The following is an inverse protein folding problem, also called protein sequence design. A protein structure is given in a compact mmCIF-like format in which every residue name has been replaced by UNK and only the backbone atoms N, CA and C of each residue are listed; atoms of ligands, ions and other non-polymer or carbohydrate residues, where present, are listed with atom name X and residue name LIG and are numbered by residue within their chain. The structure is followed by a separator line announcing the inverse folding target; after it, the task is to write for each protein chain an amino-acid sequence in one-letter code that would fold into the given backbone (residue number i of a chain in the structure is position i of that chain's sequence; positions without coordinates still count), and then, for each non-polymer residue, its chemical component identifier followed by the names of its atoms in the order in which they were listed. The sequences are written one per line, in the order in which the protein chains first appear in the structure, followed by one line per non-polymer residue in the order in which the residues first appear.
data_IF_363953365848
#
_entry.id   IF_363953365848
#
_cell.length_a   1.000
_cell.length_b   1.000
_cell.length_c   1.000
_cell.angle_alpha   90.00
_cell.angle_beta   90.00
_cell.angle_gamma   90.00
#
_symmetry.space_group_name_H-M   'P 1'
#
loop_
_entity.id
_entity.type
_entity.pdbx_description
1 polymer ?
#
# COMPACT_ATOMS: atom_id res chain seq x y z
N UNK A 1 -24.62 20.01 -10.49
CA UNK A 1 -23.14 19.97 -10.98
C UNK A 1 -23.15 18.70 -10.07
N UNK A 2 -22.50 17.50 -10.39
CA UNK A 2 -22.03 16.29 -9.67
C UNK A 2 -20.79 16.48 -9.42
N UNK A 3 -20.02 16.49 -8.40
CA UNK A 3 -18.92 16.29 -7.69
C UNK A 3 -17.76 15.63 -8.60
N UNK A 4 -16.99 15.83 -9.12
CA UNK A 4 -15.83 15.35 -10.20
C UNK A 4 -14.44 15.44 -9.22
N UNK A 5 -13.80 14.44 -9.32
CA UNK A 5 -12.27 14.79 -8.36
C UNK A 5 -11.22 15.81 -9.42
N UNK A 6 -10.78 16.48 -8.82
CA UNK A 6 -10.40 17.26 -9.01
C UNK A 6 -8.68 17.96 -7.52
N UNK A 7 -8.23 18.61 -8.28
CA UNK A 7 -6.63 18.79 -7.37
C UNK A 7 -7.55 19.67 -6.31
N UNK A 8 -7.26 19.47 -5.06
CA UNK A 8 -7.63 19.68 -3.45
C UNK A 8 -8.93 19.10 -3.30
N UNK A 9 -8.95 17.62 -3.78
CA UNK A 9 -10.57 17.39 -3.26
C UNK A 9 -10.56 15.78 -2.45
N UNK A 10 -10.82 15.89 -1.25
CA UNK A 10 -10.89 14.40 -0.69
C UNK A 10 -11.99 13.49 -1.02
N UNK A 11 -11.27 12.23 -1.55
CA UNK A 11 -12.23 11.66 -2.52
C UNK A 11 -12.36 10.45 -1.34
N UNK A 12 -13.53 9.46 -0.84
CA UNK A 12 -14.29 8.50 -0.52
C UNK A 12 -14.11 7.36 -1.59
N UNK A 13 -13.12 6.09 -1.51
CA UNK A 13 -13.49 5.15 -2.68
C UNK A 13 -13.83 3.63 -2.00
N UNK A 14 -14.82 3.52 -2.35
CA UNK A 14 -14.57 1.76 -2.06
C UNK A 14 -13.78 0.98 -3.15
N UNK A 15 -12.76 0.05 -2.52
CA UNK A 15 -12.03 -0.15 -3.52
C UNK A 15 -11.61 -1.98 -2.87
N UNK A 16 -12.03 -3.03 -4.08
CA UNK A 16 -11.17 -3.98 -4.17
C UNK A 16 -10.05 -4.52 -4.18
N UNK A 17 -9.37 -4.97 -3.87
CA UNK A 17 -7.66 -5.64 -4.23
C UNK A 17 -7.76 -6.78 -4.75
N UNK A 18 -7.78 -7.27 -6.02
CA UNK A 18 -7.49 -8.83 -6.63
C UNK A 18 -6.08 -9.34 -7.27
N UNK A 19 -5.59 -10.76 -7.04
CA UNK A 19 -4.47 -10.75 -8.19
C UNK A 19 -5.28 -10.91 -9.48
N UNK A 20 -4.32 -11.23 -10.66
CA UNK A 20 -4.89 -11.40 -12.44
C UNK A 20 -5.14 -12.73 -12.14
N UNK A 21 -5.08 -13.97 -11.30
CA UNK A 21 -5.76 -14.91 -10.84
C UNK A 21 -7.02 -15.05 -10.65
N UNK A 22 -7.62 -14.01 -10.00
CA UNK A 22 -8.88 -13.43 -9.42
C UNK A 22 -9.05 -14.27 -7.98
N UNK A 23 -7.88 -14.32 -7.30
CA UNK A 23 -7.80 -14.16 -5.76
C UNK A 23 -8.11 -12.92 -5.04
N UNK A 24 -8.91 -12.70 -4.00
CA UNK A 24 -9.01 -11.67 -3.24
C UNK A 24 -7.82 -11.68 -2.55
N UNK A 25 -7.10 -10.38 -2.36
CA UNK A 25 -6.17 -9.36 -1.43
C UNK A 25 -6.69 -9.36 -0.67
N UNK A 26 -7.24 -8.13 -0.99
CA UNK A 26 -8.07 -6.83 0.24
C UNK A 26 -9.75 -6.93 -0.17
N UNK A 27 -9.91 -7.56 0.60
CA UNK A 27 -12.22 -6.95 0.27
C UNK A 27 -12.19 -5.65 0.22
N UNK A 28 -11.79 -4.48 1.12
CA UNK A 28 -11.62 -2.97 1.14
C UNK A 28 -13.01 -2.76 1.40
N UNK A 29 -13.11 -3.33 3.15
CA UNK A 29 -13.94 -3.75 4.19
C UNK A 29 -13.92 -2.18 4.93
N UNK A 30 -13.00 -1.20 4.45
CA UNK A 30 -13.07 -0.16 4.88
C UNK A 30 -12.52 0.67 3.67
N UNK A 31 -13.22 1.72 3.29
CA UNK A 31 -13.30 3.11 2.36
C UNK A 31 -11.79 3.46 2.47
N UNK A 32 -11.19 3.51 1.72
CA UNK A 32 -10.02 4.32 1.04
C UNK A 32 -10.18 6.10 1.03
N UNK A 33 -10.07 6.74 2.09
CA UNK A 33 -10.16 8.59 2.11
C UNK A 33 -8.67 8.87 1.72
N UNK A 34 -8.38 9.88 0.75
CA UNK A 34 -7.10 9.82 0.38
C UNK A 34 -7.54 11.37 0.05
N UNK A 35 -6.46 12.15 0.05
CA UNK A 35 -6.28 14.10 -0.71
C UNK A 35 -5.73 13.90 -2.13
N UNK A 36 -6.57 14.18 -3.24
CA UNK A 36 -6.38 14.25 -4.20
C UNK A 36 -5.73 15.58 -4.53
N UNK A 37 -4.51 15.08 -5.44
CA UNK A 37 -3.63 16.70 -6.10
C UNK A 37 -2.05 16.69 -5.83
N UNK A 38 -1.39 15.13 -5.81
CA UNK A 38 -0.35 15.35 -5.68
C UNK A 38 -0.04 15.23 -4.57
N UNK A 39 -0.39 14.73 -3.69
CA UNK A 39 -0.35 14.32 -1.98
C UNK A 39 0.21 13.29 -1.63
N UNK A 40 0.81 12.35 -2.38
CA UNK A 40 1.14 10.62 -2.00
C UNK A 40 0.12 10.19 -1.17
N UNK A 41 -1.42 9.98 -1.41
CA UNK A 41 -2.19 10.00 -0.37
C UNK A 41 -2.57 8.30 -1.03
N UNK A 42 -2.05 8.04 -2.44
CA UNK A 42 -2.37 6.87 -3.37
C UNK A 42 -1.68 6.67 -4.35
N UNK A 43 -1.52 5.48 -4.74
CA UNK A 43 -0.85 5.54 -6.06
C UNK A 43 -0.94 6.75 -7.46
N UNK A 44 0.44 6.80 -7.74
CA UNK A 44 0.50 8.29 -8.94
C UNK A 44 -0.50 7.70 -9.82
N UNK A 45 -0.31 6.42 -10.62
CA UNK A 45 -1.17 5.66 -11.22
C UNK A 45 -2.87 5.64 -10.94
N UNK A 46 -3.11 5.34 -9.91
CA UNK A 46 -4.82 5.63 -9.73
C UNK A 46 -5.24 6.96 -9.77
N UNK A 47 -4.20 7.86 -8.99
CA UNK A 47 -4.47 9.50 -8.96
C UNK A 47 -4.82 10.10 -10.51
N UNK A 48 -3.86 9.40 -11.11
CA UNK A 48 -4.08 10.24 -12.65
C UNK A 48 -5.27 9.33 -13.28
N UNK A 49 -5.81 7.92 -13.01
CA UNK A 49 -6.74 7.57 -13.58
C UNK A 49 -8.37 8.29 -12.90
N UNK A 50 -8.29 8.72 -11.75
CA UNK A 50 -8.91 8.86 -11.08
C UNK A 50 -9.67 10.43 -11.23
N UNK A 51 -8.57 11.10 -11.71
CA UNK A 51 -8.80 12.46 -11.83
C UNK A 51 -10.02 13.21 -13.02
N UNK A 52 -10.68 13.69 -12.65
CA UNK A 52 -11.91 14.51 -13.20
C UNK A 52 -13.20 12.93 -13.41
N UNK A 53 -13.05 11.87 -12.65
CA UNK A 53 -14.31 10.80 -12.46
C UNK A 53 -15.29 11.57 -11.75
N UNK A 54 -16.27 11.14 -12.20
CA UNK A 54 -17.94 11.74 -11.27
C UNK A 54 -18.11 10.96 -10.15
N UNK A 55 -18.49 11.25 -9.02
CA UNK A 55 -19.43 10.39 -8.00
C UNK A 55 -19.97 9.01 -8.57
N UNK A 56 -19.78 7.83 -8.19
CA UNK A 56 -20.43 6.63 -8.25
C UNK A 56 -20.03 6.33 -10.20
N UNK A 57 -19.03 6.38 -10.18
CA UNK A 57 -18.24 5.72 -11.43
C UNK A 57 -17.35 4.52 -10.39
N UNK A 58 -17.43 3.36 -11.62
CA UNK A 58 -16.84 2.10 -11.20
C UNK A 58 -15.76 1.84 -12.90
N UNK A 59 -15.08 1.65 -11.87
CA UNK A 59 -13.74 1.10 -13.07
C UNK A 59 -12.58 0.12 -12.32
N UNK A 60 -12.36 -0.39 -12.69
CA UNK A 60 -10.86 -1.22 -12.65
C UNK A 60 -9.57 -0.98 -13.47
N UNK A 61 -8.58 -0.90 -12.45
CA UNK A 61 -7.35 -0.48 -12.88
C UNK A 61 -6.14 -1.67 -12.59
N UNK A 62 -5.65 -1.85 -13.41
CA UNK A 62 -4.39 -2.71 -13.05
C UNK A 62 -3.26 -2.44 -12.74
N UNK A 63 -2.60 -2.22 -11.58
CA UNK A 63 -1.42 -2.03 -11.47
C UNK A 63 -0.37 -2.80 -11.84
N UNK A 64 0.43 -2.38 -12.11
CA UNK A 64 1.94 -3.49 -12.16
C UNK A 64 2.33 -3.52 -10.97
N UNK A 65 3.79 -4.30 -10.70
CA UNK A 65 4.11 -4.38 -9.29
C UNK A 65 5.10 -2.99 -8.93
N UNK A 66 5.92 -2.57 -10.12
CA UNK A 66 6.20 -1.41 -10.65
C UNK A 66 5.84 -0.28 -10.28
N UNK A 67 4.27 -0.43 -10.28
CA UNK A 67 3.16 1.05 -10.14
C UNK A 67 2.20 0.57 -8.64
N UNK A 68 2.73 -0.33 -7.95
CA UNK A 68 1.81 -0.50 -6.49
C UNK A 68 3.62 -0.62 -5.45
N UNK A 69 3.58 -1.87 -5.01
CA UNK A 69 4.32 -2.26 -4.12
C UNK A 69 6.13 -2.41 -4.51
N UNK A 70 5.73 -1.92 -5.60
CA UNK A 70 7.58 -2.21 -5.96
C UNK A 70 7.48 -3.56 -6.86
N UNK A 71 8.90 -3.54 -7.88
CA UNK A 71 9.10 -5.24 -8.26
C UNK A 71 9.26 -5.95 -6.65
N UNK A 72 9.57 -7.44 -6.80
CA UNK A 72 10.19 -7.58 -5.95
C UNK A 72 11.35 -8.41 -5.90
N UNK A 73 12.76 -7.71 -5.04
CA UNK A 73 13.68 -7.93 -5.26
C UNK A 73 14.72 -8.84 -4.22
N UNK A 74 15.23 -9.87 -5.47
CA UNK A 74 15.87 -10.90 -4.66
C UNK A 74 17.00 -10.49 -3.83
N UNK A 75 17.67 -9.17 -4.18
CA UNK A 75 18.01 -8.47 -3.16
C UNK A 75 17.95 -8.33 -1.43
N UNK A 76 16.62 -8.26 -1.03
CA UNK A 76 16.41 -8.00 -0.08
C UNK A 76 16.07 -9.18 0.81
N UNK A 77 16.22 -10.47 -0.23
CA UNK A 77 16.02 -11.88 0.06
C UNK A 77 17.62 -12.17 0.79
N UNK A 78 17.53 -12.26 2.31
CA UNK A 78 18.60 -12.58 2.74
C UNK A 78 18.98 -13.93 3.54
N UNK A 79 19.97 -14.92 3.58
CA UNK A 79 20.33 -15.55 4.28
C UNK A 79 21.24 -15.77 5.43
N UNK A 80 20.63 -15.95 6.37
CA UNK A 80 21.30 -15.41 7.80
C UNK A 80 21.66 -16.98 8.28
N UNK A 81 22.44 -16.78 9.51
CA UNK A 81 22.54 -18.50 10.37
C UNK A 81 21.73 -18.20 11.33
N UNK A 82 20.92 -19.30 11.64
CA UNK A 82 20.20 -19.34 12.74
C UNK A 82 20.38 -19.15 14.01
N UNK A 83 21.83 -19.05 14.15
CA UNK A 83 22.57 -18.59 15.25
C UNK A 83 22.54 -17.11 15.57
N UNK A 84 22.19 -16.04 14.77
CA UNK A 84 22.00 -15.19 14.65
C UNK A 84 20.29 -14.31 15.26
N UNK A 85 19.57 -15.48 15.38
CA UNK A 85 18.39 -15.23 15.67
C UNK A 85 18.04 -15.74 16.92
N UNK A 86 17.20 -15.34 17.87
CA UNK A 86 16.85 -16.36 18.97
C UNK A 86 15.89 -17.36 18.67
N UNK A 87 16.22 -18.00 19.38
CA UNK A 87 15.53 -19.84 19.59
C UNK A 87 13.97 -20.06 19.43
N UNK A 88 13.30 -19.20 19.26
CA UNK A 88 11.52 -18.90 18.86
C UNK A 88 11.54 -18.44 17.84
N UNK A 89 12.17 -18.70 16.47
CA UNK A 89 11.93 -18.15 15.45
C UNK A 89 10.88 -19.21 14.72
N UNK A 90 9.77 -18.92 14.08
CA UNK A 90 9.02 -19.34 13.14
C UNK A 90 8.96 -18.63 12.27
N UNK A 91 8.07 -19.69 10.94
CA UNK A 91 8.39 -18.85 9.55
C UNK A 91 7.01 -17.49 9.86
N UNK A 92 6.88 -17.14 9.08
CA UNK A 92 5.91 -15.92 8.87
C UNK A 92 6.57 -14.95 10.23
N UNK A 93 7.01 -15.37 11.26
CA UNK A 93 7.56 -14.16 11.84
C UNK A 93 8.72 -13.22 10.98
N UNK A 94 7.97 -11.61 11.80
CA UNK A 94 8.72 -10.20 11.25
C UNK A 94 9.67 -10.10 12.11
N UNK A 95 10.93 -9.03 11.41
CA UNK A 95 12.11 -8.73 12.61
C UNK A 95 12.53 -7.46 11.79
N UNK A 96 12.69 -6.65 12.50
CA UNK A 96 12.88 -4.91 12.74
C UNK A 96 14.50 -5.44 12.18
N UNK A 97 15.12 -5.27 10.98
CA UNK A 97 16.41 -4.62 11.07
C UNK A 97 16.97 -3.85 10.93
N UNK A 98 17.55 -2.90 11.92
CA UNK A 98 18.52 -1.85 12.15
C UNK A 98 19.58 -2.14 10.33
N UNK A 99 19.59 -1.27 9.66
CA UNK A 99 20.50 -1.23 8.39
C UNK A 99 22.09 -0.54 9.09
N UNK A 100 22.88 -0.95 8.37
CA UNK A 100 24.05 -0.94 8.65
C UNK A 100 24.23 0.65 8.69
N UNK A 101 23.98 1.82 8.09
CA UNK A 101 24.16 2.96 8.17
C UNK A 101 23.07 3.81 9.50
N UNK A 102 22.13 2.79 10.00
CA UNK A 102 21.42 3.26 11.38
C UNK A 102 20.46 4.02 11.12
N UNK A 103 19.81 4.48 9.56
CA UNK A 103 19.21 5.05 9.47
C UNK A 103 17.43 4.74 9.01
N UNK A 104 17.41 3.16 8.57
CA UNK A 104 16.15 2.74 8.32
C UNK A 104 16.04 1.56 8.92
N UNK A 105 14.93 1.17 9.63
CA UNK A 105 14.32 0.38 10.32
C UNK A 105 13.70 -0.46 9.30
N UNK A 106 14.22 -1.45 8.93
CA UNK A 106 13.74 -2.62 7.66
C UNK A 106 12.98 -3.42 8.38
N UNK A 107 11.98 -3.60 7.63
CA UNK A 107 10.87 -5.33 8.30
C UNK A 107 11.20 -6.42 7.53
N UNK A 108 11.79 -7.24 7.98
CA UNK A 108 12.28 -8.39 7.14
C UNK A 108 10.96 -9.95 7.84
N UNK A 109 10.75 -10.45 6.80
CA UNK A 109 9.65 -11.23 7.47
C UNK A 109 10.30 -12.84 7.30
N UNK A 110 10.48 -13.65 7.77
CA UNK A 110 10.97 -15.38 7.90
C UNK A 110 10.01 -15.83 7.02
N UNK A 111 10.66 -16.46 5.25
CA UNK A 111 9.95 -17.26 4.41
C UNK A 111 10.52 -18.51 4.79
N UNK A 112 11.66 -18.63 5.10
CA UNK A 112 12.07 -20.40 5.21
C UNK A 112 12.72 -20.36 6.45
N UNK A 113 12.68 -21.84 7.08
CA UNK A 113 13.76 -22.39 7.86
C UNK A 113 14.33 -23.56 8.24
N UNK A 114 15.54 -23.57 7.12
CA UNK A 114 16.29 -25.00 6.73
C UNK A 114 17.71 -24.80 6.99
N UNK A 115 17.74 -26.19 7.43
CA UNK A 115 19.42 -26.75 7.83
C UNK A 115 20.06 -25.92 8.55
N UNK A 116 19.67 -25.22 9.82
CA UNK A 116 20.31 -24.01 10.49
C UNK A 116 20.69 -22.74 10.00
N UNK A 117 19.80 -22.39 8.90
CA UNK A 117 19.95 -20.84 7.75
C UNK A 117 18.33 -20.86 8.17
N UNK A 118 18.49 -19.35 8.14
CA UNK A 118 17.05 -18.62 7.89
C UNK A 118 17.17 -18.12 6.81
N UNK A 119 15.76 -18.02 5.95
CA UNK A 119 15.91 -17.15 4.72
C UNK A 119 14.57 -15.39 5.33
N UNK A 120 15.06 -14.80 4.87
CA UNK A 120 14.72 -13.44 5.79
C UNK A 120 14.42 -12.71 4.06
N UNK A 121 13.21 -12.35 3.93
CA UNK A 121 12.41 -11.60 3.00
C UNK A 121 12.60 -9.92 3.72
N UNK A 122 12.68 -9.28 2.92
CA UNK A 122 12.63 -7.54 3.42
C UNK A 122 11.61 -6.86 2.38
N UNK A 123 11.03 -7.50 1.65
CA UNK A 123 10.17 -7.33 0.38
C UNK A 123 8.93 -6.74 1.06
N UNK A 124 7.83 -5.86 0.79
CA UNK A 124 6.63 -5.84 1.15
C UNK A 124 5.90 -6.68 0.44
N UNK A 125 4.69 -7.46 1.43
CA UNK A 125 4.29 -8.70 1.22
C UNK A 125 3.65 -8.75 -0.16
N UNK A 126 3.48 -7.86 -0.46
CA UNK A 126 2.45 -7.46 -2.04
C UNK A 126 3.86 -7.05 -3.35
N UNK A 127 4.76 -7.24 -2.52
CA UNK A 127 6.01 -6.79 -4.37
C UNK A 127 6.11 -7.93 -5.02
N UNK A 128 6.15 -7.54 -6.00
CA UNK A 128 6.31 -8.30 -7.64
C UNK A 128 4.80 -9.00 -7.88
N UNK A 129 3.51 -8.47 -7.45
CA UNK A 129 2.50 -8.98 -7.50
C UNK A 129 1.67 -7.76 -8.42
N UNK A 130 0.88 -8.29 -9.65
CA UNK A 130 0.30 -7.11 -10.36
C UNK A 130 -0.66 -7.22 -9.53
N UNK A 131 -0.95 -6.20 -9.05
CA UNK A 131 -2.61 -5.97 -8.17
C UNK A 131 -3.77 -5.56 -9.31
N UNK A 132 -4.91 -6.00 -9.14
CA UNK A 132 -6.41 -5.67 -9.70
C UNK A 132 -7.32 -4.66 -8.91
N UNK A 133 -7.33 -3.40 -8.91
CA UNK A 133 -8.48 -2.34 -8.51
C UNK A 133 -9.34 -2.45 -8.89
N UNK A 134 -10.41 -2.60 -8.14
CA UNK A 134 -11.94 -2.99 -8.39
C UNK A 134 -12.23 -1.48 -7.81
N UNK A 135 -12.39 -0.24 -8.04
CA UNK A 135 -12.64 1.18 -7.57
C UNK A 135 -13.96 1.78 -7.74
N UNK A 136 -14.45 1.64 -7.06
CA UNK A 136 -15.76 2.82 -6.63
C UNK A 136 -16.00 4.24 -5.91
N UNK A 137 -15.98 5.37 -6.84
CA UNK A 137 -15.81 6.31 -6.15
C UNK A 137 -17.56 6.79 -6.12
N UNK A 138 -17.19 6.72 -4.19
CA UNK A 138 -18.34 6.88 -3.15
C UNK A 138 -18.77 8.54 -3.14
N UNK A 139 -17.99 9.26 -2.59
CA UNK A 139 -17.69 10.63 -2.09
C UNK A 139 -16.66 11.00 -2.63
N UNK A 140 -17.05 12.48 -3.26
CA UNK A 140 -15.93 13.91 -3.76
C UNK A 140 -16.44 14.73 -2.81
N UNK A 141 -15.78 15.59 -2.23
CA UNK A 141 -15.65 16.90 -1.33
C UNK A 141 -14.19 17.63 -1.97
N UNK A 142 -14.74 19.10 -1.68
CA UNK A 142 -13.58 20.20 -1.15
C UNK A 142 -12.47 20.17 -0.28
N UNK A 143 -11.50 19.80 -0.53
CA UNK A 143 -10.59 19.85 0.83
C UNK A 143 -10.64 20.98 1.74
N UNK A 144 -10.69 21.18 3.02
CA UNK A 144 -10.62 22.09 3.88
C UNK A 144 -8.71 22.98 3.73
N UNK A 145 -8.96 23.71 3.95
CA UNK A 145 -7.39 24.35 4.21
C UNK A 145 -6.45 23.77 4.79
N UNK A 146 -6.71 23.42 6.03
CA UNK A 146 -5.88 22.27 7.03
C UNK A 146 -5.64 21.11 6.58
N UNK A 147 -6.60 20.57 5.68
CA UNK A 147 -6.17 19.22 5.35
C UNK A 147 -5.00 19.28 3.79
N UNK A 148 -4.83 20.56 3.21
CA UNK A 148 -4.44 21.05 2.16
C UNK A 148 -2.80 21.09 2.51
N UNK A 149 -2.80 21.94 3.80
CA UNK A 149 -1.53 22.65 4.54
C UNK A 149 -0.66 20.98 4.62
N UNK A 150 -1.92 19.92 5.34
CA UNK A 150 -1.28 19.14 6.52
C UNK A 150 -0.65 18.01 5.05
N UNK A 151 -1.71 17.92 4.26
CA UNK A 151 -1.37 17.01 3.01
C UNK A 151 -1.83 15.52 2.92
N UNK A 152 -2.80 15.60 4.14
CA UNK A 152 -3.68 14.65 4.35
C UNK A 152 -5.34 14.91 4.97
N UNK A 153 -5.96 13.93 4.89
CA UNK A 153 -7.22 14.08 5.36
C UNK A 153 -7.06 14.11 6.38
N UNK A 154 -8.29 14.76 7.24
CA UNK A 154 -8.50 14.74 8.77
C UNK A 154 -10.01 14.33 8.81
N UNK A 155 -10.08 13.02 9.83
CA UNK A 155 -11.05 12.75 9.68
C UNK A 155 -11.70 10.73 9.75
N UNK A 156 -12.46 10.59 10.21
CA UNK A 156 -13.06 9.27 10.48
C UNK A 156 -12.16 8.27 9.26
N UNK A 157 -11.00 8.14 9.93
CA UNK A 157 -9.95 7.50 8.59
C UNK A 157 -9.02 8.18 8.36
N UNK A 158 -9.04 9.50 8.35
CA UNK A 158 -7.54 10.00 9.07
C UNK A 158 -6.44 10.00 10.39
N UNK A 159 -5.11 9.51 10.23
CA UNK A 159 -4.42 9.48 11.23
C UNK A 159 -4.80 10.41 11.83
N UNK A 160 -5.18 10.12 13.53
CA UNK A 160 -5.06 10.72 14.81
C UNK A 160 -3.43 10.96 14.74
N UNK A 161 -3.09 12.22 14.99
CA UNK A 161 -2.21 12.63 15.74
C UNK A 161 -2.18 12.35 17.18
#
# INVERSE_FOLDING_TARGET
MQAQIAKNTVVTLNYTVRDPDGNMIDDGAHPLVYLHGGYDGIFPVLEEVLQGKPVGEQFQVKLQPEDAFGPYEEELVLIEDAALFPDNIEIGMSFERVTDDGEEEMLYRITDIADGKVVVDGNHPLAGMALVFDITVAEVRPASAEEIAHGHVHGEGGHHH
#
